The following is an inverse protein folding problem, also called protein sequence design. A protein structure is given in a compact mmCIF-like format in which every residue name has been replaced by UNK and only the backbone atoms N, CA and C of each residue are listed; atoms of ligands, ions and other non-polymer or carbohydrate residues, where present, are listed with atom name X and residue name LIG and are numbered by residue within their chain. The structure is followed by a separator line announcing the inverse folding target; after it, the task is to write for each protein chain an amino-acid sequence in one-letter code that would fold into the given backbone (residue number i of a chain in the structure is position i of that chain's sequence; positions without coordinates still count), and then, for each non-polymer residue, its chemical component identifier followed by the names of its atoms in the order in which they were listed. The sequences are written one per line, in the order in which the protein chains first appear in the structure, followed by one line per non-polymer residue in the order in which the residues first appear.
data_IF_328508997667
#
_entry.id   IF_328508997667
#
_cell.length_a   1.000
_cell.length_b   1.000
_cell.length_c   1.000
_cell.angle_alpha   90.00
_cell.angle_beta   90.00
_cell.angle_gamma   90.00
#
_symmetry.space_group_name_H-M   'P 1'
#
loop_
_entity.id
_entity.type
_entity.pdbx_description
1 polymer ?
#
# COMPACT_ATOMS: atom_id res chain seq x y z
N UNK A 1 -7.88 -3.69 36.28
CA UNK A 1 -7.14 -3.22 34.82
C UNK A 1 -8.39 -2.68 34.11
N UNK A 2 -8.01 -1.57 33.45
CA UNK A 2 -8.79 -0.79 32.10
C UNK A 2 -8.72 -1.50 31.31
N UNK A 3 -9.98 -2.63 30.89
CA UNK A 3 -9.89 -3.30 29.38
C UNK A 3 -10.63 -1.70 28.49
N UNK A 4 -9.52 -0.75 27.46
CA UNK A 4 -10.01 -0.41 26.27
C UNK A 4 -10.49 -1.14 25.28
N UNK A 5 -11.56 -0.49 24.93
CA UNK A 5 -11.98 -1.25 23.65
C UNK A 5 -10.98 -1.90 22.68
N UNK A 6 -10.56 -3.12 22.75
CA UNK A 6 -9.46 -3.50 21.91
C UNK A 6 -10.46 -4.54 21.04
N UNK A 7 -10.10 -4.28 19.69
CA UNK A 7 -10.84 -5.15 18.39
C UNK A 7 -9.59 -6.44 19.21
N UNK A 8 -10.25 -7.39 19.55
CA UNK A 8 -9.21 -8.34 20.21
C UNK A 8 -8.90 -9.19 18.63
N UNK A 9 -8.01 -9.30 18.35
CA UNK A 9 -7.05 -9.86 17.39
C UNK A 9 -7.14 -11.30 18.15
N UNK A 10 -8.26 -12.21 17.99
CA UNK A 10 -8.80 -13.30 18.66
C UNK A 10 -7.65 -14.18 18.00
N UNK A 11 -6.57 -14.50 18.57
CA UNK A 11 -5.98 -15.68 18.61
C UNK A 11 -6.86 -16.70 18.38
N UNK A 12 -6.64 -17.37 17.51
CA UNK A 12 -7.79 -18.92 17.21
C UNK A 12 -6.92 -19.70 18.25
N UNK A 13 -7.89 -19.76 19.71
CA UNK A 13 -7.57 -21.02 20.38
C UNK A 13 -7.57 -22.08 20.11
N UNK A 14 -6.48 -22.81 19.64
CA UNK A 14 -6.17 -24.00 19.17
C UNK A 14 -6.56 -25.11 20.40
N UNK A 15 -7.80 -25.54 20.58
CA UNK A 15 -8.49 -26.29 21.30
C UNK A 15 -8.02 -27.64 20.91
N UNK A 16 -6.49 -28.23 20.54
CA UNK A 16 -5.87 -29.53 20.74
C UNK A 16 -6.43 -30.65 21.81
N UNK A 17 -7.82 -31.11 21.53
CA UNK A 17 -7.95 -32.43 22.27
C UNK A 17 -9.10 -31.91 23.38
N UNK A 18 -10.21 -31.93 22.73
CA UNK A 18 -11.25 -33.42 23.41
C UNK A 18 -12.15 -33.51 22.04
N UNK A 19 -12.23 -34.82 22.07
CA UNK A 19 -12.67 -35.58 21.04
C UNK A 19 -14.23 -35.32 21.40
N UNK A 20 -15.76 -34.51 20.90
CA UNK A 20 -16.80 -34.62 20.30
C UNK A 20 -17.38 -34.52 19.36
N UNK A 21 -18.13 -34.76 18.99
CA UNK A 21 -18.35 -35.33 17.65
C UNK A 21 -19.52 -33.90 16.98
N UNK A 22 -19.67 -33.31 18.01
CA UNK A 22 -20.90 -32.05 18.02
C UNK A 22 -20.49 -31.18 18.96
N UNK A 23 -19.39 -29.85 18.80
CA UNK A 23 -19.72 -28.54 19.28
C UNK A 23 -19.27 -27.64 18.06
N UNK A 24 -19.62 -26.36 18.21
CA UNK A 24 -19.41 -25.48 17.07
C UNK A 24 -18.12 -25.08 17.21
N UNK A 25 -17.32 -24.97 16.20
CA UNK A 25 -15.90 -24.52 16.38
C UNK A 25 -15.75 -23.33 15.63
N UNK A 26 -14.59 -22.58 16.94
CA UNK A 26 -14.64 -21.05 16.53
C UNK A 26 -13.62 -21.18 15.52
N UNK A 27 -13.73 -19.58 14.70
CA UNK A 27 -13.43 -19.59 13.28
C UNK A 27 -12.16 -18.79 13.42
N UNK A 28 -11.13 -18.36 12.52
CA UNK A 28 -10.34 -17.46 12.34
C UNK A 28 -10.97 -16.17 11.90
N UNK A 29 -10.52 -14.94 12.35
CA UNK A 29 -10.94 -13.46 12.03
C UNK A 29 -10.74 -13.44 10.47
N UNK A 30 -10.21 -13.84 9.62
CA UNK A 30 -9.85 -14.47 8.44
C UNK A 30 -11.18 -15.51 7.50
N UNK A 31 -10.96 -16.59 7.98
CA UNK A 31 -12.30 -17.15 7.91
C UNK A 31 -13.43 -16.46 7.98
N UNK A 32 -14.05 -15.77 8.84
CA UNK A 32 -15.16 -15.77 9.60
C UNK A 32 -15.52 -14.43 8.26
N UNK A 33 -14.56 -13.63 8.14
CA UNK A 33 -14.39 -12.25 7.47
C UNK A 33 -15.22 -12.77 5.90
N UNK A 34 -14.71 -13.79 5.65
CA UNK A 34 -15.31 -14.36 4.09
C UNK A 34 -16.43 -15.55 4.29
N UNK A 35 -17.52 -15.38 5.35
CA UNK A 35 -18.56 -16.03 5.32
C UNK A 35 -19.67 -15.05 5.85
N UNK A 36 -20.50 -15.47 5.11
CA UNK A 36 -22.27 -14.77 5.68
C UNK A 36 -22.56 -15.39 6.90
N UNK A 37 -22.67 -14.60 8.24
CA UNK A 37 -23.28 -15.59 9.52
C UNK A 37 -24.89 -15.29 9.24
N UNK A 38 -25.62 -16.37 9.97
CA UNK A 38 -27.03 -16.43 9.95
C UNK A 38 -27.20 -15.98 10.84
N UNK A 39 -26.74 -16.04 11.97
CA UNK A 39 -26.97 -15.08 13.21
C UNK A 39 -25.92 -14.84 14.52
N UNK A 40 -26.23 -13.77 14.58
CA UNK A 40 -25.54 -13.16 15.79
C UNK A 40 -26.28 -13.43 16.82
N UNK A 41 -25.66 -13.91 17.93
CA UNK A 41 -26.04 -14.21 19.89
C UNK A 41 -24.98 -13.37 20.28
N UNK A 42 -25.67 -13.24 21.62
CA UNK A 42 -25.39 -12.76 22.92
C UNK A 42 -25.44 -13.45 24.02
N UNK A 43 -24.33 -13.61 24.93
CA UNK A 43 -24.11 -14.60 26.13
C UNK A 43 -23.35 -13.85 26.81
N UNK A 44 -24.08 -13.53 28.07
CA UNK A 44 -24.02 -13.15 29.22
C UNK A 44 -23.40 -14.21 30.39
N UNK A 45 -22.25 -14.26 31.42
CA UNK A 45 -22.28 -14.98 32.45
C UNK A 45 -20.89 -13.96 33.36
N UNK A 46 -21.04 -14.64 34.47
CA UNK A 46 -19.62 -14.49 35.33
C UNK A 46 -18.59 -15.27 34.46
N UNK A 47 -17.98 -15.43 32.86
CA UNK A 47 -16.58 -15.60 32.79
C UNK A 47 -15.18 -15.19 33.51
N UNK A 48 -14.85 -15.95 33.81
CA UNK A 48 -13.61 -15.72 34.51
C UNK A 48 -12.20 -16.00 33.86
N UNK A 49 -12.44 -16.58 32.48
CA UNK A 49 -11.76 -16.45 31.28
C UNK A 49 -11.88 -16.61 30.02
N UNK A 50 -11.61 -16.46 29.13
CA UNK A 50 -11.70 -15.60 27.87
C UNK A 50 -12.17 -17.41 27.30
N UNK A 51 -11.66 -18.60 27.48
CA UNK A 51 -12.08 -19.91 27.08
C UNK A 51 -13.25 -20.38 27.38
N UNK A 52 -14.23 -19.80 29.01
CA UNK A 52 -14.92 -20.10 29.51
C UNK A 52 -16.38 -19.60 28.84
N UNK A 53 -16.23 -18.26 28.42
CA UNK A 53 -16.80 -17.51 26.90
C UNK A 53 -16.70 -18.34 25.64
N UNK A 54 -15.36 -18.83 25.50
CA UNK A 54 -15.81 -19.42 24.44
C UNK A 54 -16.45 -20.78 23.96
N UNK A 55 -16.26 -21.40 25.21
CA UNK A 55 -16.93 -22.70 25.37
C UNK A 55 -18.55 -21.91 25.93
N UNK A 56 -18.93 -21.02 26.56
CA UNK A 56 -20.30 -21.06 26.82
C UNK A 56 -20.73 -20.46 25.20
N UNK A 57 -20.46 -20.03 24.03
CA UNK A 57 -20.58 -19.27 23.08
C UNK A 57 -20.16 -20.74 21.96
N UNK A 58 -19.86 -21.52 22.22
CA UNK A 58 -19.77 -22.87 21.37
C UNK A 58 -21.35 -23.64 21.90
N UNK A 59 -21.57 -23.97 23.05
CA UNK A 59 -22.59 -24.64 23.48
C UNK A 59 -23.44 -24.24 23.27
N UNK A 60 -23.55 -23.11 23.00
CA UNK A 60 -24.97 -22.23 22.70
C UNK A 60 -24.99 -22.13 21.18
N UNK A 61 -23.94 -22.39 20.15
CA UNK A 61 -23.78 -21.89 18.86
C UNK A 61 -24.33 -23.75 18.17
N UNK A 62 -23.81 -24.75 19.03
CA UNK A 62 -24.36 -26.12 18.94
C UNK A 62 -25.78 -26.22 18.68
N UNK A 63 -26.63 -26.05 19.63
CA UNK A 63 -27.70 -25.90 20.50
C UNK A 63 -28.36 -24.77 19.31
N UNK A 64 -28.05 -24.43 18.21
CA UNK A 64 -28.36 -22.92 17.67
C UNK A 64 -28.11 -23.74 16.11
N UNK A 65 -27.64 -25.38 16.11
CA UNK A 65 -27.09 -25.84 14.25
C UNK A 65 -25.77 -25.37 14.06
N UNK A 66 -25.24 -24.44 14.63
CA UNK A 66 -24.52 -23.68 13.86
C UNK A 66 -22.95 -24.81 14.02
N UNK A 67 -22.04 -24.84 12.87
CA UNK A 67 -20.96 -25.83 13.19
C UNK A 67 -19.90 -25.03 13.39
N UNK A 68 -19.84 -23.43 13.08
CA UNK A 68 -18.56 -22.45 13.42
C UNK A 68 -19.19 -21.28 14.00
N UNK A 69 -18.52 -20.90 14.61
CA UNK A 69 -18.53 -19.22 15.26
C UNK A 69 -17.34 -18.53 15.52
N UNK A 70 -17.34 -17.30 15.42
CA UNK A 70 -16.97 -15.98 15.77
C UNK A 70 -17.24 -15.14 16.71
N UNK A 71 -16.17 -14.71 17.95
CA UNK A 71 -16.59 -13.79 18.67
C UNK A 71 -16.10 -12.46 18.39
N UNK A 72 -17.26 -11.56 18.21
CA UNK A 72 -17.11 -10.31 17.68
C UNK A 72 -16.55 -9.17 19.07
N UNK A 73 -17.16 -9.66 19.71
CA UNK A 73 -16.79 -8.64 21.31
C UNK A 73 -17.26 -9.49 22.49
N UNK A 74 -16.02 -9.14 23.36
CA UNK A 74 -16.41 -9.02 24.95
C UNK A 74 -16.55 -7.82 25.50
N UNK A 75 -17.34 -7.52 26.26
CA UNK A 75 -17.87 -6.41 27.18
C UNK A 75 -18.11 -6.70 28.75
N UNK A 76 -17.73 -6.00 29.56
CA UNK A 76 -17.78 -6.02 30.85
C UNK A 76 -19.02 -5.61 31.16
N UNK A 77 -20.04 -6.14 31.75
CA UNK A 77 -21.66 -5.58 31.85
C UNK A 77 -21.53 -4.56 33.33
N UNK A 78 -21.20 -3.45 33.31
CA UNK A 78 -21.23 -2.52 34.44
C UNK A 78 -20.21 -2.84 35.21
N UNK A 79 -18.99 -3.16 34.93
CA UNK A 79 -18.13 -3.46 36.18
C UNK A 79 -18.64 -4.86 37.22
N UNK A 80 -19.38 -5.17 36.60
CA UNK A 80 -20.36 -6.07 37.68
C UNK A 80 -19.46 -7.39 38.11
N UNK A 81 -17.90 -7.74 37.04
CA UNK A 81 -17.95 -9.43 37.01
C UNK A 81 -18.39 -10.08 35.81
N UNK A 82 -19.50 -9.49 35.66
CA UNK A 82 -20.14 -10.41 34.02
C UNK A 82 -19.78 -9.48 33.08
N UNK A 83 -19.40 -10.56 32.03
CA UNK A 83 -18.55 -10.50 30.78
C UNK A 83 -20.12 -10.88 29.55
N UNK A 84 -20.34 -9.69 28.78
CA UNK A 84 -21.15 -9.68 27.76
C UNK A 84 -20.61 -10.70 26.53
N UNK A 85 -20.17 -11.58 25.95
CA UNK A 85 -19.93 -12.29 24.77
C UNK A 85 -21.16 -12.00 23.46
N UNK A 86 -20.65 -11.31 22.29
CA UNK A 86 -21.50 -11.37 21.47
C UNK A 86 -20.32 -11.82 20.17
N UNK A 87 -21.58 -12.96 19.39
CA UNK A 87 -20.49 -14.10 18.57
C UNK A 87 -21.66 -14.09 17.56
N UNK A 88 -20.89 -14.52 16.03
CA UNK A 88 -21.78 -14.34 14.90
C UNK A 88 -21.84 -16.51 14.88
N UNK A 89 -22.87 -16.70 13.93
CA UNK A 89 -22.93 -17.91 14.23
C UNK A 89 -22.99 -18.43 12.43
N UNK A 90 -22.27 -19.44 11.92
CA UNK A 90 -21.69 -19.83 10.70
C UNK A 90 -22.16 -21.60 10.24
N UNK A 91 -22.69 -21.79 9.24
CA UNK A 91 -23.25 -23.47 9.00
C UNK A 91 -21.86 -23.36 7.81
N UNK A 92 -22.01 -24.83 8.04
CA UNK A 92 -20.39 -25.88 7.11
C UNK A 92 -20.36 -24.95 5.92
N UNK A 93 -21.68 -24.70 5.49
CA UNK A 93 -22.00 -24.65 4.11
C UNK A 93 -22.57 -23.03 3.58
N UNK A 94 -22.37 -22.39 4.61
CA UNK A 94 -22.01 -21.04 5.09
C UNK A 94 -21.93 -20.13 3.37
N UNK A 95 -22.48 -19.28 2.95
CA UNK A 95 -22.50 -18.59 1.32
C UNK A 95 -20.93 -17.19 1.70
N UNK A 96 -20.06 -17.40 0.90
CA UNK A 96 -18.76 -16.41 0.81
C UNK A 96 -19.30 -15.07 1.15
N UNK A 97 -19.42 -14.17 1.66
CA UNK A 97 -19.38 -12.66 1.54
C UNK A 97 -18.91 -12.45 0.08
N UNK A 98 -19.80 -11.75 -0.61
CA UNK A 98 -19.41 -11.33 -2.20
C UNK A 98 -18.58 -9.71 -1.79
N UNK A 99 -17.25 -10.39 -1.80
CA UNK A 99 -16.07 -9.29 -2.06
C UNK A 99 -15.96 -8.49 -2.89
N UNK A 100 -17.07 -9.17 -3.91
CA UNK A 100 -16.17 -8.33 -5.53
C UNK A 100 -16.75 -6.94 -5.26
N UNK A 101 -15.67 -6.66 -5.82
CA UNK A 101 -15.25 -4.66 -5.85
C UNK A 101 -16.62 -4.33 -6.62
N UNK A 102 -18.09 -3.49 -6.03
CA UNK A 102 -18.91 -2.76 -6.53
C UNK A 102 -18.70 -1.81 -7.82
N UNK A 103 -18.66 -2.08 -9.05
CA UNK A 103 -17.84 -0.59 -9.64
C UNK A 103 -19.08 0.15 -9.97
N UNK A 104 -19.27 1.10 -10.20
CA UNK A 104 -20.11 2.23 -11.35
C UNK A 104 -19.79 1.96 -12.39
N UNK A 105 -20.83 1.69 -12.90
CA UNK A 105 -21.08 1.72 -14.57
C UNK A 105 -21.65 2.57 -15.38
N UNK A 106 -21.42 3.06 -16.55
CA UNK A 106 -21.44 3.87 -17.46
C UNK A 106 -21.77 3.54 -18.82
N UNK A 107 -23.04 3.17 -19.69
CA UNK A 107 -23.10 2.45 -20.76
C UNK A 107 -22.08 0.92 -20.93
N UNK A 108 -22.41 0.45 -19.86
CA UNK A 108 -21.77 -1.12 -19.74
C UNK A 108 -20.60 -1.32 -19.22
N UNK A 109 -19.39 0.30 -19.47
CA UNK A 109 -18.08 0.63 -18.93
C UNK A 109 -17.74 0.51 -17.31
N UNK A 110 -17.12 -0.23 -17.12
CA UNK A 110 -16.66 -0.01 -15.45
C UNK A 110 -15.48 1.50 -15.26
N UNK A 111 -16.16 1.83 -14.40
CA UNK A 111 -15.22 2.86 -13.48
C UNK A 111 -14.50 2.42 -13.02
N UNK A 112 -13.15 2.13 -12.84
CA UNK A 112 -11.96 1.86 -12.15
C UNK A 112 -11.62 2.80 -10.86
N UNK A 113 -12.04 2.65 -9.57
CA UNK A 113 -11.06 3.05 -8.34
C UNK A 113 -9.82 3.42 -9.09
N UNK A 114 -9.09 4.28 -8.36
CA UNK A 114 -7.39 4.84 -8.51
C UNK A 114 -6.33 3.35 -8.13
N UNK A 115 -7.04 2.49 -6.93
CA UNK A 115 -5.84 1.59 -6.90
C UNK A 115 -6.11 0.30 -6.99
N UNK A 116 -7.20 0.25 -8.40
CA UNK A 116 -7.27 -0.99 -9.63
C UNK A 116 -6.70 -0.94 -10.50
N UNK A 117 -7.16 0.78 -11.28
CA UNK A 117 -6.39 1.05 -12.17
C UNK A 117 -4.75 1.62 -12.19
N UNK A 118 -4.11 1.62 -10.97
CA UNK A 118 -2.55 1.79 -11.18
C UNK A 118 -2.12 0.68 -11.24
N UNK A 119 -2.57 -0.87 -11.05
CA UNK A 119 -2.19 -2.01 -11.44
C UNK A 119 -2.49 -2.89 -12.68
N UNK A 120 -2.88 -1.84 -13.70
CA UNK A 120 -3.39 -2.26 -14.87
C UNK A 120 -3.11 -1.65 -16.06
N UNK A 121 -2.10 -1.93 -17.04
CA UNK A 121 -2.14 -1.62 -18.20
C UNK A 121 -3.31 -0.68 -18.89
N UNK A 122 -3.38 0.06 -19.20
CA UNK A 122 -4.29 1.05 -20.18
C UNK A 122 -3.90 0.77 -21.76
N UNK A 123 -4.99 0.47 -22.23
CA UNK A 123 -4.50 0.23 -23.92
C UNK A 123 -4.98 1.53 -24.95
N UNK A 124 -5.49 2.24 -24.35
CA UNK A 124 -5.22 3.73 -24.77
C UNK A 124 -6.06 5.12 -24.16
N UNK A 125 -6.10 6.22 -24.48
CA UNK A 125 -7.09 6.97 -23.65
C UNK A 125 -7.82 7.98 -24.49
N UNK A 126 -8.97 8.34 -23.79
CA UNK A 126 -10.24 8.96 -24.33
C UNK A 126 -9.88 10.53 -23.64
N UNK A 127 -9.98 11.40 -24.77
CA UNK A 127 -10.55 12.98 -24.28
C UNK A 127 -11.13 13.30 -24.77
N UNK A 128 -12.03 14.29 -24.02
CA UNK A 128 -13.61 14.67 -23.96
C UNK A 128 -12.72 16.17 -23.73
N UNK A 129 -13.98 17.38 -24.21
CA UNK A 129 -13.19 19.09 -24.35
C UNK A 129 -14.77 19.00 -23.70
N UNK A 130 -15.22 20.53 -23.32
CA UNK A 130 -16.71 20.91 -23.34
C UNK A 130 -17.16 20.96 -21.83
N UNK A 131 -18.24 21.40 -21.44
CA UNK A 131 -19.41 21.96 -20.55
C UNK A 131 -20.12 21.01 -20.32
N UNK A 132 -19.79 19.92 -18.66
CA UNK A 132 -20.56 18.93 -17.99
C UNK A 132 -21.22 19.86 -17.22
N UNK A 133 -23.02 19.33 -16.63
CA UNK A 133 -23.83 19.80 -15.65
C UNK A 133 -23.31 19.16 -14.58
N UNK A 134 -22.62 17.97 -14.49
CA UNK A 134 -22.36 16.59 -13.58
C UNK A 134 -21.27 16.00 -13.83
N UNK A 135 -21.28 15.42 -12.68
CA UNK A 135 -19.79 14.25 -12.71
C UNK A 135 -20.19 12.88 -13.65
N UNK A 136 -21.69 12.63 -13.22
CA UNK A 136 -22.08 11.64 -13.99
C UNK A 136 -22.45 11.81 -15.31
N UNK A 137 -23.04 12.73 -15.86
CA UNK A 137 -22.76 13.06 -17.41
C UNK A 137 -21.54 13.31 -18.09
N UNK A 138 -20.26 13.71 -17.27
CA UNK A 138 -19.20 13.91 -17.99
C UNK A 138 -18.98 12.54 -18.09
N UNK A 139 -18.79 11.41 -16.82
CA UNK A 139 -18.51 9.78 -17.02
C UNK A 139 -19.36 9.41 -18.34
N UNK A 140 -20.53 9.50 -18.45
CA UNK A 140 -21.51 9.08 -19.67
C UNK A 140 -20.80 9.19 -20.83
N UNK A 141 -20.68 10.41 -21.24
CA UNK A 141 -20.02 10.75 -22.06
C UNK A 141 -18.48 9.91 -22.33
N UNK A 142 -17.34 9.68 -21.55
CA UNK A 142 -16.53 9.12 -21.31
C UNK A 142 -16.58 8.01 -21.53
N UNK A 143 -17.68 7.16 -21.06
CA UNK A 143 -18.07 6.01 -21.57
C UNK A 143 -18.71 5.55 -22.44
N UNK A 144 -18.98 6.34 -23.59
CA UNK A 144 -19.16 6.48 -24.52
C UNK A 144 -18.35 6.55 -25.92
N UNK A 145 -17.35 7.18 -25.35
CA UNK A 145 -16.80 7.39 -26.74
C UNK A 145 -14.98 6.36 -26.08
N UNK A 146 -15.31 5.60 -24.57
CA UNK A 146 -14.31 4.20 -23.88
C UNK A 146 -14.66 3.08 -25.11
N UNK A 147 -16.00 3.16 -25.04
CA UNK A 147 -17.05 1.85 -25.82
C UNK A 147 -16.53 1.83 -27.19
N UNK A 148 -16.85 3.26 -27.86
CA UNK A 148 -16.29 3.29 -29.16
C UNK A 148 -14.50 2.44 -29.52
N UNK A 149 -13.87 2.67 -28.40
CA UNK A 149 -12.54 2.18 -28.56
C UNK A 149 -12.35 0.47 -28.16
N UNK A 150 -13.62 0.16 -27.93
CA UNK A 150 -13.78 -1.40 -27.17
C UNK A 150 -12.79 -1.57 -26.09
N UNK A 151 -13.63 -0.35 -25.20
CA UNK A 151 -13.13 -0.68 -24.09
C UNK A 151 -13.90 -1.54 -22.96
N UNK A 152 -13.53 -2.12 -22.04
CA UNK A 152 -14.46 -2.65 -20.69
C UNK A 152 -14.61 -1.61 -19.60
N UNK A 153 -13.69 -0.50 -19.47
CA UNK A 153 -13.30 0.27 -18.01
C UNK A 153 -12.52 1.16 -18.60
N UNK A 154 -12.65 2.54 -17.94
CA UNK A 154 -12.38 3.32 -17.96
C UNK A 154 -11.62 3.83 -16.20
N UNK A 155 -10.56 5.07 -16.38
CA UNK A 155 -10.53 6.05 -15.25
C UNK A 155 -9.99 7.15 -15.71
N UNK A 156 -10.45 7.85 -15.16
CA UNK A 156 -10.10 9.39 -15.15
C UNK A 156 -8.67 9.96 -14.63
N UNK A 157 -7.88 10.18 -15.81
CA UNK A 157 -6.17 10.53 -15.26
C UNK A 157 -6.15 11.57 -14.84
N UNK A 158 -6.98 12.93 -15.38
CA UNK A 158 -6.89 14.45 -15.59
C UNK A 158 -8.21 14.99 -16.04
N UNK A 159 -8.38 16.03 -15.16
CA UNK A 159 -9.52 16.82 -15.30
C UNK A 159 -9.32 18.47 -15.03
N UNK A 160 -9.26 18.98 -16.18
CA UNK A 160 -8.81 20.33 -15.85
C UNK A 160 -9.97 21.62 -16.60
N UNK A 161 -10.08 22.49 -15.69
CA UNK A 161 -10.57 24.10 -16.28
C UNK A 161 -10.25 24.35 -17.72
N UNK A 162 -10.80 24.99 -18.38
CA UNK A 162 -9.98 25.53 -19.68
C UNK A 162 -10.59 26.78 -19.23
N UNK A 163 -11.43 27.48 -18.51
CA UNK A 163 -12.08 28.87 -18.23
C UNK A 163 -12.85 28.72 -16.90
N UNK A 164 -13.00 29.92 -16.27
CA UNK A 164 -13.61 30.45 -15.70
C UNK A 164 -15.07 30.02 -15.89
N UNK A 165 -15.75 29.53 -17.29
CA UNK A 165 -17.18 29.44 -17.64
C UNK A 165 -17.16 27.99 -17.42
N UNK A 166 -16.77 26.89 -16.58
CA UNK A 166 -16.85 25.59 -16.30
C UNK A 166 -16.84 24.60 -17.38
N UNK A 167 -15.83 24.95 -18.59
CA UNK A 167 -15.37 24.02 -19.88
C UNK A 167 -14.47 23.44 -18.86
N UNK A 168 -14.32 21.91 -19.24
CA UNK A 168 -13.05 21.11 -19.05
C UNK A 168 -12.82 20.66 -20.31
N UNK A 169 -11.55 20.34 -20.05
CA UNK A 169 -11.01 18.83 -20.61
C UNK A 169 -10.50 18.03 -20.13
N UNK A 170 -11.24 16.52 -20.27
CA UNK A 170 -10.90 15.76 -19.12
C UNK A 170 -10.67 14.63 -19.77
N UNK A 171 -9.08 13.57 -19.33
CA UNK A 171 -8.81 12.60 -20.34
C UNK A 171 -9.00 11.58 -19.08
N UNK A 172 -9.68 10.41 -19.95
CA UNK A 172 -9.78 9.31 -19.28
C UNK A 172 -8.53 8.44 -20.15
N UNK A 173 -8.20 6.99 -18.91
CA UNK A 173 -7.43 5.49 -19.29
C UNK A 173 -8.91 4.92 -19.61
N UNK A 174 -8.34 4.15 -20.71
CA UNK A 174 -9.45 2.70 -21.25
C UNK A 174 -8.70 1.02 -21.57
N UNK A 175 -9.18 0.68 -20.39
CA UNK A 175 -8.76 -0.93 -20.43
C UNK A 175 -9.59 -1.83 -21.12
N UNK A 176 -9.24 -2.87 -21.30
CA UNK A 176 -9.62 -4.05 -21.86
C UNK A 176 -10.24 -4.93 -20.99
N UNK A 177 -10.96 -5.72 -21.04
CA UNK A 177 -11.47 -6.30 -20.04
C UNK A 177 -10.13 -8.04 -19.84
N UNK A 178 -9.70 -8.35 -20.30
CA UNK A 178 -8.55 -8.74 -20.35
C UNK A 178 -7.10 -7.82 -19.97
N UNK A 179 -7.15 -6.70 -19.41
CA UNK A 179 -6.26 -5.82 -19.53
C UNK A 179 -5.01 -6.66 -18.66
N UNK A 180 -3.68 -6.42 -19.17
CA UNK A 180 -2.37 -7.17 -18.52
C UNK A 180 -2.43 -6.30 -16.77
N UNK A 181 -1.71 -7.03 -16.06
CA UNK A 181 -1.09 -6.51 -14.88
C UNK A 181 0.20 -5.88 -15.02
N UNK A 182 0.41 -4.18 -14.57
CA UNK A 182 1.51 -3.75 -14.45
C UNK A 182 2.78 -4.45 -13.74
N UNK A 183 4.17 -4.48 -13.90
CA UNK A 183 4.94 -4.94 -13.45
C UNK A 183 5.45 -3.05 -12.40
N UNK A 184 4.66 -3.79 -11.27
CA UNK A 184 5.17 -2.52 -10.44
C UNK A 184 5.95 -3.17 -9.06
N UNK A 185 6.42 -1.77 -8.79
CA UNK A 185 7.67 -1.90 -7.54
C UNK A 185 7.14 -2.27 -6.47
N UNK A 186 7.51 -3.23 -5.63
CA UNK A 186 7.38 -3.53 -4.39
C UNK A 186 6.87 -2.05 -3.10
N UNK A 187 6.14 -1.65 -2.34
CA UNK A 187 6.42 -0.59 -1.67
C UNK A 187 7.60 -0.62 -0.31
N UNK A 188 8.35 -2.25 -0.74
CA UNK A 188 9.43 -2.85 -0.08
C UNK A 188 10.53 -1.96 -0.52
N UNK A 189 10.52 -1.86 -1.78
CA UNK A 189 11.92 -1.80 -2.42
C UNK A 189 12.36 -0.30 -2.47
N UNK A 190 13.38 -0.64 -2.17
CA UNK A 190 14.12 0.82 -1.52
C UNK A 190 15.90 1.00 -1.79
N UNK A 191 15.87 -0.15 -1.97
CA UNK A 191 17.71 -0.31 -2.30
C UNK A 191 18.10 -0.56 -3.73
N UNK A 192 18.92 0.57 -4.41
CA UNK A 192 18.96 0.67 -5.79
C UNK A 192 19.36 -0.94 -6.42
N UNK A 193 19.01 -1.05 -7.40
CA UNK A 193 19.57 -2.45 -8.34
C UNK A 193 21.08 -2.34 -8.63
N UNK A 194 21.31 -1.35 -9.14
CA UNK A 194 22.55 -1.30 -9.21
C UNK A 194 23.93 -0.92 -8.09
N UNK A 195 23.27 -1.19 -7.19
CA UNK A 195 24.22 -1.09 -5.76
C UNK A 195 24.88 -2.37 -5.78
N UNK A 196 25.94 -2.61 -4.85
CA UNK A 196 26.03 -3.95 -4.22
C UNK A 196 24.85 -4.64 -3.18
N UNK A 197 24.89 -3.96 -2.42
CA UNK A 197 23.32 -4.76 -1.71
C UNK A 197 22.31 -4.64 -2.64
N UNK A 198 21.98 -4.28 -3.65
CA UNK A 198 20.46 -4.41 -4.42
C UNK A 198 21.20 -5.85 -5.14
N UNK A 199 22.72 -6.21 -5.77
CA UNK A 199 22.82 -7.25 -7.00
C UNK A 199 22.81 -8.47 -5.71
N UNK A 200 23.71 -7.95 -4.80
CA UNK A 200 23.56 -9.56 -3.36
C UNK A 200 22.38 -9.42 -2.89
N UNK A 201 21.24 -8.90 -3.36
CA UNK A 201 19.52 -9.21 -2.37
C UNK A 201 19.17 -9.78 -3.98
N UNK A 202 18.88 -9.30 -4.84
CA UNK A 202 18.65 -9.94 -6.08
C UNK A 202 19.34 -11.14 -6.39
N UNK A 203 20.39 -11.84 -6.19
CA UNK A 203 21.18 -13.06 -6.01
C UNK A 203 20.51 -14.08 -5.36
N UNK A 204 20.23 -13.64 -3.27
CA UNK A 204 19.61 -14.08 -2.36
C UNK A 204 17.97 -14.55 -2.63
N UNK A 205 17.52 -13.69 -3.79
CA UNK A 205 16.18 -13.96 -4.22
C UNK A 205 14.97 -14.26 -2.75
N UNK A 206 14.02 -14.46 -2.86
CA UNK A 206 13.15 -14.40 -2.35
C UNK A 206 12.57 -12.73 -1.85
N UNK A 207 12.45 -12.85 -0.52
CA UNK A 207 12.19 -11.66 0.45
C UNK A 207 13.52 -10.70 0.16
N UNK A 208 14.10 -10.95 0.12
CA UNK A 208 15.32 -9.74 -0.02
C UNK A 208 15.57 -8.92 -1.52
N UNK A 209 14.81 -10.03 -2.63
CA UNK A 209 15.00 -9.33 -3.83
C UNK A 209 13.50 -8.38 -4.10
N UNK A 210 12.69 -8.53 -3.02
CA UNK A 210 11.59 -7.49 -3.04
C UNK A 210 12.14 -6.20 -2.55
N UNK A 211 12.88 -5.97 -1.92
CA UNK A 211 13.86 -5.13 -1.43
C UNK A 211 14.14 -4.01 -2.50
N UNK A 212 14.51 -4.60 -3.63
CA UNK A 212 15.48 -3.93 -4.53
C UNK A 212 14.47 -3.46 -6.02
N UNK A 213 14.78 -1.82 -5.92
CA UNK A 213 14.40 -1.14 -6.78
C UNK A 213 14.41 -1.56 -8.15
N UNK A 214 13.87 -2.41 -8.99
CA UNK A 214 14.53 -2.84 -10.41
C UNK A 214 13.92 -1.78 -11.46
N UNK A 215 14.51 -1.14 -12.16
CA UNK A 215 14.68 -0.49 -12.94
C UNK A 215 13.62 -0.63 -14.30
N UNK A 216 12.64 0.43 -14.20
CA UNK A 216 11.53 -0.28 -15.26
C UNK A 216 10.07 -0.68 -15.15
N UNK A 217 9.80 -0.89 -13.72
CA UNK A 217 8.86 -1.19 -12.87
C UNK A 217 7.99 0.04 -12.98
N UNK A 218 6.59 -0.20 -13.32
CA UNK A 218 5.66 0.84 -12.65
C UNK A 218 5.86 1.43 -11.35
N UNK A 219 5.88 2.22 -10.68
CA UNK A 219 5.24 2.73 -9.26
C UNK A 219 3.73 2.31 -8.92
N UNK A 220 3.43 1.86 -7.61
CA UNK A 220 2.20 1.59 -7.14
C UNK A 220 1.65 2.58 -6.40
N UNK A 221 1.98 4.05 -6.93
CA UNK A 221 1.52 5.03 -6.88
C UNK A 221 1.03 6.05 -7.78
N UNK A 222 1.42 5.89 -9.07
CA UNK A 222 1.84 6.32 -10.54
C UNK A 222 0.80 5.66 -11.24
N UNK A 223 0.05 6.28 -12.04
CA UNK A 223 -0.57 5.79 -13.23
C UNK A 223 0.25 5.59 -14.76
N UNK A 224 0.06 4.69 -15.22
CA UNK A 224 0.61 4.05 -16.62
C UNK A 224 0.86 5.85 -17.34
N UNK A 225 2.15 5.47 -17.55
CA UNK A 225 2.87 6.41 -18.59
C UNK A 225 3.35 6.23 -20.01
N UNK A 226 2.61 4.93 -20.32
CA UNK A 226 2.84 4.20 -21.94
C UNK A 226 1.72 4.70 -22.99
N UNK A 227 0.61 5.34 -22.36
CA UNK A 227 -0.51 5.62 -23.24
C UNK A 227 -0.80 6.86 -23.34
N UNK A 228 -0.89 7.97 -23.99
CA UNK A 228 -0.99 9.40 -24.08
C UNK A 228 0.18 10.25 -24.28
N UNK A 229 0.28 11.70 -24.63
CA UNK A 229 1.37 12.58 -24.86
C UNK A 229 1.24 13.14 -23.01
N UNK A 230 0.70 12.57 -22.30
CA UNK A 230 0.77 13.08 -20.91
C UNK A 230 2.27 12.77 -19.89
N UNK A 231 3.27 12.09 -20.65
CA UNK A 231 4.31 12.21 -20.29
C UNK A 231 5.17 13.63 -20.17
N UNK A 232 4.75 14.48 -21.35
CA UNK A 232 5.05 15.86 -21.45
C UNK A 232 5.11 16.71 -20.17
N UNK A 233 4.35 16.76 -19.50
CA UNK A 233 3.39 17.85 -17.95
C UNK A 233 3.62 17.11 -16.88
N UNK A 234 3.54 15.58 -16.89
CA UNK A 234 3.97 14.77 -15.60
C UNK A 234 5.42 14.77 -15.23
N UNK A 235 6.02 15.49 -14.86
CA UNK A 235 7.11 15.76 -15.06
C UNK A 235 7.60 15.35 -13.07
N UNK A 236 7.19 14.26 -12.03
CA UNK A 236 7.75 13.85 -10.97
C UNK A 236 8.51 12.59 -11.49
N UNK A 237 9.77 13.15 -12.03
CA UNK A 237 10.66 12.05 -11.58
C UNK A 237 11.17 12.10 -10.09
N UNK A 238 10.39 10.86 -9.59
CA UNK A 238 10.87 10.07 -8.09
C UNK A 238 12.39 9.92 -8.19
N UNK A 239 13.17 10.29 -8.61
CA UNK A 239 14.49 10.01 -8.91
C UNK A 239 14.96 10.58 -7.76
N UNK A 240 15.83 9.68 -7.03
CA UNK A 240 17.19 10.15 -6.10
C UNK A 240 17.45 11.27 -6.24
N UNK A 241 17.97 12.37 -5.35
CA UNK A 241 18.69 13.59 -5.44
C UNK A 241 20.26 13.15 -5.94
N UNK A 242 20.57 13.67 -7.12
CA UNK A 242 21.53 12.86 -7.82
C UNK A 242 22.46 14.75 -8.43
N UNK A 243 23.56 14.70 -7.77
CA UNK A 243 24.80 15.20 -8.06
C UNK A 243 25.55 14.80 -9.35
N UNK A 244 25.59 15.76 -9.93
CA UNK A 244 26.71 15.41 -11.63
C UNK A 244 27.54 16.42 -11.03
N UNK A 245 28.64 15.51 -11.01
CA UNK A 245 30.35 16.37 -10.99
C UNK A 245 30.41 16.56 -12.30
N UNK A 246 31.78 17.69 -12.92
CA UNK A 246 32.57 17.95 -13.98
C UNK A 246 32.79 17.12 -14.34
N UNK A 247 32.97 16.25 -14.51
CA UNK A 247 33.53 14.94 -15.58
C UNK A 247 32.44 14.23 -15.53
N UNK A 248 31.36 14.42 -15.37
CA UNK A 248 29.64 14.19 -15.87
C UNK A 248 29.64 12.60 -14.58
N UNK A 249 30.77 12.55 -13.83
CA UNK A 249 29.93 11.30 -12.53
C UNK A 249 28.73 11.60 -12.17
N UNK A 250 27.90 10.35 -11.25
CA UNK A 250 27.07 10.92 -10.75
C UNK A 250 26.47 9.68 -9.64
N UNK A 251 26.83 10.93 -8.33
CA UNK A 251 26.32 10.21 -7.33
C UNK A 251 25.21 10.37 -6.69
N UNK A 252 24.91 9.30 -6.18
CA UNK A 252 23.04 9.44 -5.35
C UNK A 252 22.94 9.81 -3.66
N UNK A 253 21.96 10.62 -3.36
CA UNK A 253 21.38 10.61 -1.87
C UNK A 253 20.62 9.44 -1.90
N UNK A 254 21.10 8.50 -0.92
CA UNK A 254 20.14 7.82 -0.09
C UNK A 254 19.29 8.46 0.69
N UNK A 255 17.87 8.12 1.12
CA UNK A 255 17.26 8.33 1.90
C UNK A 255 17.56 7.68 3.02
N UNK A 256 17.45 8.22 4.05
CA UNK A 256 17.50 7.02 5.52
C UNK A 256 16.79 5.62 5.53
N UNK A 257 16.15 5.38 4.81
CA UNK A 257 15.48 4.03 4.52
C UNK A 257 16.08 3.05 4.11
N UNK A 258 16.83 3.51 2.88
CA UNK A 258 17.77 2.81 1.99
C UNK A 258 18.65 2.74 2.26
N UNK A 259 19.63 3.92 3.17
CA UNK A 259 20.69 3.49 3.66
C UNK A 259 21.07 2.52 5.06
N UNK A 260 20.02 2.44 5.56
CA UNK A 260 19.77 0.97 6.44
C UNK A 260 19.35 -0.26 6.23
N UNK A 261 19.42 -0.51 4.75
CA UNK A 261 19.30 -1.88 4.01
C UNK A 261 20.29 -1.82 3.52
N UNK A 262 21.04 -0.99 3.38
CA UNK A 262 22.63 -1.12 2.76
C UNK A 262 23.98 -1.14 3.68
N UNK A 263 24.95 -1.70 3.13
CA UNK A 263 26.28 -2.10 3.78
C UNK A 263 27.05 -0.60 3.19
N UNK A 264 27.69 0.03 4.60
CA UNK A 264 28.53 1.34 3.61
C UNK A 264 29.89 0.46 3.89
N UNK A 265 31.20 0.74 2.60
CA UNK A 265 32.07 0.15 2.85
C UNK A 265 33.11 0.98 2.89
N UNK A 266 32.64 2.78 3.61
CA UNK A 266 33.68 3.93 3.70
C UNK A 266 32.76 4.76 4.52
N UNK A 267 33.40 5.89 5.01
CA UNK A 267 32.76 7.04 5.60
C UNK A 267 33.57 8.41 5.06
N UNK A 268 32.96 9.32 4.95
CA UNK A 268 33.39 10.74 5.39
C UNK A 268 33.24 11.49 6.33
N UNK A 269 34.33 12.35 7.01
CA UNK A 269 33.62 13.67 7.87
C UNK A 269 34.52 14.56 6.99
N UNK A 270 34.28 16.10 6.83
CA UNK A 270 34.97 16.87 6.90
C UNK A 270 34.77 18.06 7.50
N UNK A 271 34.95 19.77 7.29
CA UNK A 271 34.60 20.81 8.24
C UNK A 271 34.48 21.83 6.75
N UNK A 272 33.01 22.63 6.94
CA UNK A 272 33.88 24.15 6.21
C UNK A 272 32.39 25.05 6.05
N UNK A 273 32.95 25.95 5.35
CA UNK A 273 31.60 26.84 5.09
C UNK A 273 30.66 26.64 3.89
N UNK A 274 29.35 26.19 4.35
CA UNK A 274 28.00 26.21 3.14
C UNK A 274 27.24 27.02 3.50
N UNK A 275 26.92 27.32 2.44
CA UNK A 275 25.86 28.59 2.37
C UNK A 275 24.30 27.64 1.70
N UNK A 276 24.31 26.74 1.33
CA UNK A 276 23.35 25.98 1.08
C UNK A 276 23.52 24.33 0.98
N UNK A 277 22.00 23.72 1.21
CA UNK A 277 22.50 22.18 1.04
C UNK A 277 22.75 21.79 0.18
N UNK A 278 22.33 22.38 -0.96
CA UNK A 278 23.21 21.77 -2.64
C UNK A 278 24.69 21.74 -2.32
N UNK A 279 25.29 23.07 -1.75
CA UNK A 279 26.96 22.96 -1.46
C UNK A 279 27.45 21.51 -0.82
N UNK A 280 26.66 21.73 0.75
CA UNK A 280 26.94 20.39 1.38
C UNK A 280 26.62 19.19 0.76
N UNK A 281 26.09 18.39 -0.58
CA UNK A 281 25.22 17.15 -1.24
C UNK A 281 26.98 17.39 -1.93
N UNK A 282 27.27 18.69 -2.91
CA UNK A 282 28.04 18.79 -3.95
C UNK A 282 29.69 18.13 -3.49
N UNK A 283 29.96 18.89 -2.14
CA UNK A 283 30.96 18.63 -1.42
C UNK A 283 30.99 16.61 -0.91
N UNK A 284 30.03 16.58 -0.31
CA UNK A 284 29.93 15.06 0.04
C UNK A 284 30.41 14.30 -1.31
N UNK A 285 29.27 14.51 -2.19
CA UNK A 285 29.34 13.62 -3.61
C UNK A 285 31.08 13.94 -4.21
N UNK A 286 31.58 15.09 -4.28
CA UNK A 286 33.25 15.28 -4.70
C UNK A 286 33.54 14.22 -3.73
N UNK A 287 33.95 14.14 -2.43
CA UNK A 287 34.69 13.22 -1.62
C UNK A 287 34.22 11.68 -2.17
N UNK A 288 33.11 11.60 -2.10
CA UNK A 288 32.10 10.22 -2.33
C UNK A 288 32.83 9.35 -3.36
N UNK A 289 32.95 10.32 -4.76
CA UNK A 289 33.83 9.98 -5.70
C UNK A 289 34.79 9.73 -6.06
N UNK A 290 35.81 10.37 -5.20
CA UNK A 290 36.91 10.57 -4.95
C UNK A 290 37.16 9.01 -4.28
N UNK A 291 36.50 8.09 -3.31
CA UNK A 291 36.69 7.17 -2.50
C UNK A 291 35.71 6.16 -3.79
N UNK A 292 35.38 6.08 -5.10
CA UNK A 292 34.84 5.37 -5.50
C UNK A 292 33.13 4.90 -5.31
N UNK A 293 32.43 6.06 -4.52
CA UNK A 293 31.50 5.54 -3.75
C UNK A 293 30.23 5.97 -5.96
N UNK A 294 29.07 5.33 -5.40
CA UNK A 294 28.01 5.64 -6.18
C UNK A 294 26.92 6.29 -5.42
N UNK A 295 26.76 5.87 -4.18
CA UNK A 295 25.83 6.61 -3.43
C UNK A 295 26.22 7.05 -2.17
N UNK A 296 25.60 8.19 -1.48
CA UNK A 296 26.21 8.26 0.28
C UNK A 296 24.75 8.40 0.86
N UNK A 297 25.06 8.98 2.22
CA UNK A 297 23.63 9.11 3.03
C UNK A 297 24.67 10.16 4.22
N UNK A 298 24.01 11.11 4.24
CA UNK A 298 24.29 11.98 5.08
C UNK A 298 24.17 11.68 6.44
N UNK A 299 25.35 11.10 7.34
CA UNK A 299 24.53 10.56 8.70
C UNK A 299 24.47 11.89 10.12
N UNK A 300 25.43 12.82 9.72
CA UNK A 300 25.22 13.56 10.53
C UNK A 300 25.78 15.36 9.87
N UNK A 301 24.78 16.13 10.18
CA UNK A 301 25.62 17.43 10.12
C UNK A 301 25.26 18.54 11.29
N UNK A 302 26.43 18.82 11.75
CA UNK A 302 26.47 19.93 12.55
C UNK A 302 27.06 21.41 12.90
N UNK A 303 26.25 22.46 13.47
CA UNK A 303 26.80 24.03 12.51
C UNK A 303 27.98 24.23 14.37
N UNK A 304 29.03 24.43 14.40
CA UNK A 304 29.70 25.18 15.68
C UNK A 304 29.48 26.67 15.16
N UNK A 305 29.97 26.99 16.56
CA UNK A 305 29.83 28.45 17.01
C UNK A 305 30.77 29.04 16.12
N UNK A 306 30.32 29.99 14.73
CA UNK A 306 31.30 30.66 14.08
C UNK A 306 30.86 30.59 12.53
N UNK A 307 29.95 29.59 12.42
CA UNK A 307 29.01 29.05 10.69
C UNK A 307 30.12 28.30 10.27
N UNK A 308 30.79 27.51 10.63
CA UNK A 308 31.28 26.13 9.84
C UNK A 308 30.48 25.19 10.73
N UNK A 309 30.42 24.11 9.09
CA UNK A 309 29.27 23.17 9.53
C UNK A 309 30.24 21.89 9.27
N UNK A 310 30.37 20.69 10.55
CA UNK A 310 30.64 19.30 9.90
C UNK A 310 29.60 18.53 9.67
N UNK A 311 30.38 17.85 8.76
CA UNK A 311 29.35 16.76 7.93
C UNK A 311 29.97 14.99 7.91
N UNK A 312 28.99 14.49 7.70
CA UNK A 312 29.69 13.04 8.29
C UNK A 312 28.64 12.47 7.00
N UNK A 313 29.03 11.67 6.13
CA UNK A 313 28.15 10.66 5.56
C UNK A 313 29.14 9.63 5.21
N UNK A 314 28.28 8.33 5.09
CA UNK A 314 28.38 6.64 4.80
C UNK A 314 28.74 6.97 3.50
N UNK A 315 29.08 5.81 2.89
CA UNK A 315 29.49 5.56 1.67
C UNK A 315 29.10 4.46 0.76
N UNK A 316 28.81 4.07 -0.11
CA UNK A 316 28.13 3.06 -0.60
C UNK A 316 28.64 2.91 -2.09
N UNK A 317 28.40 1.07 -2.50
CA UNK A 317 28.64 1.02 -4.09
C UNK A 317 27.54 0.85 -4.86
#
# INVERSE_FOLDING_TARGET
MKLKTTIIAAAVFSLTGITTVQAAQELSPEKAAELKPFKRITVTGPFNAIYEAADAVSRRADKMGADGFYIQSLDDLNNSGNLRVTADLYHKDAEKIDNSPKYRLFRGIKELPKTEAVTLEPFDTVTISGFYDNEPDLKEVIAKEAKKKGAAAFFIVRQIAINDGGNQTVTAYVYKDDAPKRQIQTDEAVIPADSDSGRTALAAGGESAKKVEIPGLASSTSSSNSVGRFFETQYSKGERYTVTLPDGTKIQELNKISAAQMVPFDSITFSGYYNSMPDVSYEVAKRAAAKGAKYYHITREWQSSGGTSTISADLFK
#
